data_IF_248205858168
#
_entry.id   IF_248205858168
#
_cell.length_a   1.000
_cell.length_b   1.000
_cell.length_c   1.000
_cell.angle_alpha   90.00
_cell.angle_beta   90.00
_cell.angle_gamma   90.00
#
_symmetry.space_group_name_H-M   'P 1'
#
loop_
_entity.id
_entity.type
_entity.pdbx_description
1 polymer ?
#
# COMPACT_ATOMS: atom_id res chain seq x y z
N UNK A 1 -20.78 -1.16 2.41
CA UNK A 1 -19.71 -1.40 1.94
C UNK A 1 -18.27 -1.79 2.15
N UNK A 2 -17.48 -2.38 1.38
CA UNK A 2 -16.40 -3.08 1.99
C UNK A 2 -15.47 -2.85 2.13
N UNK A 3 -14.94 -2.55 3.46
CA UNK A 3 -13.41 -2.48 4.18
C UNK A 3 -12.70 -3.22 3.20
N UNK A 4 -11.20 -2.66 3.12
CA UNK A 4 -10.29 -3.43 2.94
C UNK A 4 -9.11 -2.52 3.70
N UNK A 5 -7.88 -3.90 4.27
CA UNK A 5 -6.56 -3.46 4.48
C UNK A 5 -5.35 -3.46 3.30
N UNK A 6 -5.08 -2.68 2.99
CA UNK A 6 -3.94 -2.34 1.93
C UNK A 6 -2.39 -1.70 2.66
N UNK A 7 -1.83 -3.12 2.66
CA UNK A 7 -0.43 -2.61 2.91
C UNK A 7 0.68 -2.54 1.54
N UNK A 8 1.50 -1.50 1.97
CA UNK A 8 2.19 -1.29 0.29
C UNK A 8 3.65 -1.32 1.49
N UNK A 9 4.49 -2.58 0.49
CA UNK A 9 6.20 -2.34 1.27
C UNK A 9 7.01 -1.59 0.48
N UNK A 10 7.54 -0.72 0.92
CA UNK A 10 8.05 0.02 -0.14
C UNK A 10 10.01 -0.12 0.85
N UNK A 11 10.26 -0.43 -0.11
CA UNK A 11 11.80 -1.50 -0.28
C UNK A 11 12.68 -0.23 -0.82
N UNK A 12 14.03 -1.13 -1.38
CA UNK A 12 15.20 -0.18 -1.49
C UNK A 12 14.96 0.00 -3.23
N UNK A 13 14.47 -1.05 -4.11
CA UNK A 13 14.48 -1.56 -5.51
C UNK A 13 12.89 -1.74 -5.76
N UNK A 14 12.24 -1.93 -4.62
CA UNK A 14 10.83 -2.78 -5.41
C UNK A 14 9.79 -2.39 -4.07
N UNK A 15 8.35 -1.92 -4.79
CA UNK A 15 7.07 -1.47 -3.75
C UNK A 15 6.27 -2.43 -4.08
N UNK A 16 5.87 -3.51 -3.05
CA UNK A 16 5.22 -4.74 -3.20
C UNK A 16 3.46 -4.01 -1.97
N UNK A 17 2.45 -4.35 -2.86
CA UNK A 17 1.23 -3.73 -2.68
C UNK A 17 0.64 -5.02 -2.09
N UNK A 18 -0.40 -5.65 -1.20
CA UNK A 18 -0.97 -6.56 -0.66
C UNK A 18 -2.83 -5.74 -0.48
N UNK A 19 -3.91 -6.39 -0.97
CA UNK A 19 -4.59 -6.00 -0.38
C UNK A 19 -5.31 -6.77 0.38
N UNK A 20 -6.19 -6.33 1.29
CA UNK A 20 -7.38 -7.72 1.94
C UNK A 20 -8.60 -7.28 2.28
N UNK A 21 -9.37 -8.30 2.67
CA UNK A 21 -10.68 -7.55 2.93
C UNK A 21 -10.49 -7.50 4.51
N UNK A 22 -10.85 -6.39 4.75
CA UNK A 22 -10.78 -5.92 6.41
C UNK A 22 -11.44 -7.24 7.50
N UNK A 23 -12.37 -7.77 7.13
CA UNK A 23 -13.07 -8.53 7.83
C UNK A 23 -13.07 -9.64 7.63
N UNK A 24 -12.51 -10.60 7.04
CA UNK A 24 -12.16 -11.89 6.56
C UNK A 24 -10.70 -12.18 6.53
N UNK A 25 -10.39 -11.03 6.47
CA UNK A 25 -8.63 -11.16 6.49
C UNK A 25 -8.25 -12.37 4.76
N UNK A 26 -9.36 -12.66 3.96
CA UNK A 26 -8.73 -12.99 3.11
C UNK A 26 -7.72 -12.28 1.87
N UNK A 27 -6.64 -12.12 0.87
CA UNK A 27 -6.50 -11.92 0.42
C UNK A 27 -6.89 -12.00 -0.86
N UNK A 28 -7.29 -10.53 -1.23
CA UNK A 28 -7.69 -10.02 -2.61
C UNK A 28 -7.15 -9.76 -3.59
N UNK A 29 -5.58 -9.25 -3.35
CA UNK A 29 -4.98 -9.09 -4.51
C UNK A 29 -3.36 -8.92 -4.11
N UNK A 30 -2.54 -9.02 -4.99
CA UNK A 30 -0.80 -8.73 -4.28
C UNK A 30 -0.19 -8.40 -5.41
N UNK A 31 0.64 -7.31 -5.85
CA UNK A 31 1.63 -7.32 -6.29
C UNK A 31 2.77 -6.73 -6.54
N UNK A 32 4.10 -6.51 -6.81
CA UNK A 32 5.06 -5.62 -6.76
C UNK A 32 5.65 -5.68 -7.89
N UNK A 33 6.45 -4.15 -8.00
CA UNK A 33 6.85 -3.72 -9.06
C UNK A 33 8.48 -2.81 -8.73
N UNK A 34 9.38 -3.21 -9.51
CA UNK A 34 10.68 -2.24 -9.42
C UNK A 34 10.33 -1.16 -9.28
N UNK A 35 10.72 -0.03 -8.44
CA UNK A 35 10.23 1.28 -8.68
C UNK A 35 11.21 2.75 -8.82
N UNK A 36 12.55 2.08 -9.61
CA UNK A 36 13.51 2.42 -10.22
C UNK A 36 13.55 3.57 -9.64
N UNK A 37 14.17 3.71 -8.00
CA UNK A 37 14.14 5.29 -7.37
C UNK A 37 12.96 5.96 -7.20
N UNK A 38 11.90 5.51 -7.90
CA UNK A 38 11.09 6.64 -7.55
C UNK A 38 9.88 5.96 -6.76
N UNK A 39 10.03 6.29 -5.71
CA UNK A 39 9.53 5.33 -4.67
C UNK A 39 7.59 5.77 -4.61
N UNK A 40 7.64 7.47 -4.84
CA UNK A 40 5.94 8.00 -4.26
C UNK A 40 5.30 7.46 -5.67
N UNK A 41 6.15 8.05 -7.03
CA UNK A 41 5.62 7.84 -8.06
C UNK A 41 5.11 5.83 -8.42
N UNK A 42 5.69 4.66 -7.70
CA UNK A 42 5.00 3.76 -7.88
C UNK A 42 4.59 3.26 -6.51
N UNK A 43 3.98 3.89 -5.34
CA UNK A 43 3.33 3.79 -3.97
C UNK A 43 1.76 4.42 -5.23
N UNK A 44 1.86 5.71 -5.65
CA UNK A 44 0.59 6.28 -5.98
C UNK A 44 0.07 5.41 -6.99
N UNK A 45 0.77 4.72 -7.41
CA UNK A 45 0.60 3.87 -8.98
C UNK A 45 -0.32 2.66 -8.16
N UNK A 46 0.39 1.88 -7.38
CA UNK A 46 -0.38 0.63 -6.45
C UNK A 46 -1.83 0.78 -6.40
N UNK A 47 -1.40 2.24 -5.10
CA UNK A 47 -3.05 2.64 -4.78
C UNK A 47 -4.23 3.06 -5.73
N UNK A 48 -3.93 3.59 -7.07
CA UNK A 48 -4.07 3.98 -8.04
C UNK A 48 -4.98 2.46 -9.04
N UNK A 49 -4.13 1.53 -8.69
CA UNK A 49 -4.33 0.34 -9.39
C UNK A 49 -5.66 -0.43 -8.28
N UNK A 50 -5.28 -0.39 -6.85
CA UNK A 50 -6.11 -0.95 -6.01
C UNK A 50 -7.66 -0.58 -6.27
N UNK A 51 -7.51 1.15 -6.53
CA UNK A 51 -9.16 1.77 -6.30
C UNK A 51 -9.75 1.37 -7.15
N UNK A 52 -8.81 1.52 -8.73
CA UNK A 52 -9.04 0.91 -9.78
C UNK A 52 -10.35 -0.39 -10.13
N UNK A 53 -9.34 -1.62 -9.13
CA UNK A 53 -9.86 -3.02 -8.98
C UNK A 53 -10.88 -3.11 -7.65
N UNK A 54 -10.96 -1.83 -6.69
CA UNK A 54 -11.91 -2.49 -6.02
C UNK A 54 -12.89 -0.89 -5.44
N UNK A 55 -13.45 -0.68 -6.39
CA UNK A 55 -14.29 0.79 -6.48
C UNK A 55 -15.37 1.05 -5.41
N UNK A 56 -15.78 1.77 -4.65
CA UNK A 56 -16.63 1.80 -3.74
C UNK A 56 -16.35 1.22 -2.59
N UNK A 57 -15.34 0.70 -2.17
CA UNK A 57 -14.19 0.07 -1.06
C UNK A 57 -13.85 1.44 -0.47
N UNK A 58 -14.00 1.10 1.38
CA UNK A 58 -13.27 2.18 2.49
C UNK A 58 -12.17 1.49 2.52
N UNK A 59 -10.78 1.62 2.51
CA UNK A 59 -9.67 1.50 2.72
C UNK A 59 -8.71 2.02 3.71
N UNK A 60 -7.69 1.43 4.42
CA UNK A 60 -7.19 1.74 5.07
C UNK A 60 -5.51 1.26 4.75
N UNK A 61 -4.60 2.35 4.36
CA UNK A 61 -3.47 1.86 3.58
C UNK A 61 -2.13 2.12 5.25
N UNK A 62 -1.55 1.15 4.91
CA UNK A 62 -0.45 0.65 5.55
C UNK A 62 0.95 0.92 5.13
N UNK A 63 2.02 1.98 5.22
CA UNK A 63 3.13 1.79 4.71
C UNK A 63 4.02 1.41 5.60
N UNK A 64 5.26 0.40 4.69
CA UNK A 64 6.03 -0.24 5.95
C UNK A 64 7.48 -0.32 4.61
N UNK A 65 8.45 -0.55 5.36
CA UNK A 65 9.66 -0.71 4.76
C UNK A 65 10.74 0.15 4.81
N UNK A 66 11.67 0.47 4.39
CA UNK A 66 12.82 1.00 4.27
C UNK A 66 12.45 2.62 3.55
N UNK A 67 12.09 2.68 2.26
CA UNK A 67 11.41 3.93 1.93
C UNK A 67 9.89 4.67 2.35
N UNK A 68 9.11 4.04 3.25
CA UNK A 68 8.04 4.63 3.97
C UNK A 68 8.17 5.28 4.46
N UNK A 69 9.02 5.84 4.99
CA UNK A 69 8.64 7.37 5.62
C UNK A 69 8.78 8.54 4.68
N UNK A 70 9.79 8.63 4.12
CA UNK A 70 9.76 9.96 2.67
C UNK A 70 8.47 9.43 2.51
N UNK A 71 7.69 8.77 1.86
CA UNK A 71 6.74 8.57 0.99
C UNK A 71 5.73 8.67 1.88
N UNK A 72 5.24 8.53 3.17
CA UNK A 72 4.37 8.93 3.94
C UNK A 72 4.10 10.02 4.00
N UNK A 73 5.62 10.80 4.40
CA UNK A 73 5.35 12.71 4.79
C UNK A 73 4.86 12.95 3.33
N UNK A 74 5.75 12.42 2.23
CA UNK A 74 4.98 13.09 0.92
C UNK A 74 3.53 13.13 0.56
N UNK A 75 3.30 11.90 0.82
CA UNK A 75 1.85 11.42 0.60
C UNK A 75 0.41 12.21 1.71
N UNK A 76 1.04 12.37 3.02
CA UNK A 76 0.09 12.91 3.94
C UNK A 76 -0.39 11.38 4.61
N UNK A 77 0.48 10.30 4.32
CA UNK A 77 -0.08 9.21 5.07
C UNK A 77 0.29 8.42 6.40
N UNK A 78 -0.41 8.19 7.00
CA UNK A 78 0.29 7.33 8.25
C UNK A 78 0.98 6.62 8.51
N UNK A 79 1.80 6.59 8.58
CA UNK A 79 3.09 5.63 9.00
C UNK A 79 3.37 4.76 10.15
N UNK A 80 2.88 3.27 10.06
CA UNK A 80 3.42 2.12 10.95
C UNK A 80 4.32 1.60 11.00
N UNK A 81 5.04 1.47 12.05
CA UNK A 81 6.48 0.48 11.87
C UNK A 81 6.08 -0.71 11.65
N UNK A 82 6.94 -1.44 10.89
CA UNK A 82 7.09 -2.42 10.01
C UNK A 82 6.31 -3.76 11.57
N UNK A 83 5.41 -4.41 10.73
CA UNK A 83 4.66 -5.55 11.56
C UNK A 83 4.38 -5.62 13.03
N UNK A 84 4.30 -4.18 13.21
CA UNK A 84 2.95 -3.44 14.65
C UNK A 84 1.99 -2.68 13.84
N UNK A 85 1.00 -3.16 14.23
CA UNK A 85 -0.42 -2.02 14.39
C UNK A 85 -0.87 -1.31 15.69
#
# INVERSE_FOLDING_TARGET
MKKLLIGIDVGSTTTKITVLDAGTETLLYSDYRRHHADQLASVLFAIREAAERFPDCDARIILTGSGAKPVAEAAGTPLYPGGRR
#
